data_IF_088317019383
#
_entry.id   IF_088317019383
#
_cell.length_a   1.000
_cell.length_b   1.000
_cell.length_c   1.000
_cell.angle_alpha   90.00
_cell.angle_beta   90.00
_cell.angle_gamma   90.00
#
_symmetry.space_group_name_H-M   'P 1'
#
loop_
_entity.id
_entity.type
_entity.pdbx_description
1 polymer ?
#
# COMPACT_ATOMS: atom_id res chain seq x y z
N UNK A 1 -36.34 -8.68 13.43
CA UNK A 1 -36.61 -7.73 14.51
C UNK A 1 -35.64 -7.81 15.80
N UNK A 2 -34.96 -6.49 15.92
CA UNK A 2 -33.96 -6.44 17.00
C UNK A 2 -34.14 -6.85 18.42
N UNK A 3 -33.73 -7.49 18.69
CA UNK A 3 -33.90 -7.84 20.56
C UNK A 3 -32.56 -7.31 21.02
N UNK A 4 -33.33 -6.14 22.10
CA UNK A 4 -32.54 -5.46 23.00
C UNK A 4 -32.21 -6.42 23.69
N UNK A 5 -30.80 -5.54 24.16
CA UNK A 5 -29.48 -6.25 25.28
C UNK A 5 -29.81 -5.12 26.72
N UNK A 6 -30.85 -5.64 27.33
CA UNK A 6 -30.40 -5.34 28.93
C UNK A 6 -29.28 -5.65 29.24
N UNK A 7 -28.28 -4.54 29.71
CA UNK A 7 -27.14 -4.54 30.38
C UNK A 7 -27.82 -4.42 32.10
N UNK A 8 -27.57 -5.63 32.50
CA UNK A 8 -27.42 -6.00 34.13
C UNK A 8 -26.15 -6.30 34.61
N UNK A 9 -25.18 -5.55 34.88
CA UNK A 9 -24.24 -5.91 35.58
C UNK A 9 -23.85 -6.24 36.88
N UNK A 10 -24.04 -7.47 37.20
CA UNK A 10 -23.90 -8.02 38.35
C UNK A 10 -23.04 -9.35 37.81
N UNK A 11 -21.38 -8.92 38.14
CA UNK A 11 -20.53 -9.87 38.62
C UNK A 11 -19.92 -10.81 37.90
N UNK A 12 -19.75 -10.92 36.91
CA UNK A 12 -19.17 -11.71 36.01
C UNK A 12 -18.45 -10.87 34.65
N UNK A 13 -16.56 -11.14 34.96
CA UNK A 13 -15.26 -10.60 33.93
C UNK A 13 -16.07 -10.76 32.27
N UNK A 14 -16.75 -9.87 32.08
CA UNK A 14 -17.16 -10.61 30.55
C UNK A 14 -15.84 -10.24 29.75
N UNK A 15 -15.58 -11.48 29.55
CA UNK A 15 -14.54 -11.88 28.69
C UNK A 15 -15.12 -11.27 27.03
N UNK A 16 -14.99 -9.77 26.64
CA UNK A 16 -14.95 -9.52 25.39
C UNK A 16 -14.26 -10.19 24.74
N UNK A 17 -14.36 -11.02 23.56
CA UNK A 17 -13.82 -11.97 22.92
C UNK A 17 -12.95 -10.67 21.93
N UNK A 18 -12.32 -10.02 21.93
CA UNK A 18 -11.58 -9.30 21.01
C UNK A 18 -11.11 -10.44 20.17
N UNK A 19 -11.54 -10.84 19.27
CA UNK A 19 -10.42 -11.08 17.79
C UNK A 19 -9.55 -10.54 17.28
N UNK A 20 -8.57 -11.35 17.62
CA UNK A 20 -7.05 -10.59 16.47
C UNK A 20 -6.95 -11.37 15.18
N UNK A 21 -6.91 -10.67 13.81
CA UNK A 21 -6.52 -10.90 12.93
C UNK A 21 -5.05 -10.25 12.25
N UNK A 22 -4.78 -11.01 11.38
CA UNK A 22 -3.60 -10.61 10.75
C UNK A 22 -3.97 -10.00 9.40
N UNK A 23 -2.60 -8.63 9.26
CA UNK A 23 -2.38 -7.80 8.00
C UNK A 23 -1.35 -8.14 7.13
N UNK A 24 -1.51 -8.79 6.38
CA UNK A 24 -0.73 -9.19 5.29
C UNK A 24 -0.11 -8.30 4.56
N UNK A 25 1.01 -7.93 4.31
CA UNK A 25 1.56 -6.54 3.13
C UNK A 25 1.60 -7.76 1.88
N UNK A 26 1.10 -7.23 0.90
CA UNK A 26 2.15 -7.99 -0.51
C UNK A 26 2.23 -7.11 -1.28
N UNK A 27 3.75 -6.78 -1.29
CA UNK A 27 4.65 -5.67 -1.98
C UNK A 27 4.17 -5.74 -3.59
N UNK A 28 3.62 -6.48 -4.14
CA UNK A 28 3.08 -6.96 -5.45
C UNK A 28 4.79 -6.14 -6.19
N UNK A 29 6.09 -6.99 -6.05
CA UNK A 29 7.20 -7.14 -6.41
C UNK A 29 7.86 -5.90 -6.15
N UNK A 30 7.34 -5.21 -4.86
CA UNK A 30 8.61 -4.66 -3.81
C UNK A 30 9.28 -5.38 -3.11
N UNK A 31 10.05 -5.02 -2.01
CA UNK A 31 10.84 -5.32 -0.96
C UNK A 31 9.64 -5.97 -0.20
N UNK A 32 9.97 -7.30 0.39
CA UNK A 32 9.30 -7.76 1.52
C UNK A 32 8.74 -7.09 2.70
N UNK A 33 7.75 -7.19 3.23
CA UNK A 33 6.92 -6.26 4.27
C UNK A 33 6.25 -7.59 5.36
N UNK A 34 6.98 -7.65 6.61
CA UNK A 34 6.25 -8.15 7.72
C UNK A 34 5.22 -8.25 8.00
N UNK A 35 4.13 -8.85 8.24
CA UNK A 35 2.61 -9.02 8.60
C UNK A 35 2.61 -8.34 9.84
N UNK A 36 1.66 -8.10 10.38
CA UNK A 36 1.18 -7.40 11.77
C UNK A 36 -0.35 -8.12 12.34
N UNK A 37 -0.56 -8.11 13.66
CA UNK A 37 -2.06 -8.42 14.22
C UNK A 37 -2.50 -6.82 14.67
N UNK A 38 -3.70 -6.91 14.81
CA UNK A 38 -4.19 -6.04 15.33
C UNK A 38 -6.02 -6.88 15.80
N UNK A 39 -6.45 -5.96 16.91
CA UNK A 39 -7.67 -6.55 17.92
C UNK A 39 -8.86 -6.18 16.69
N UNK A 40 -9.41 -6.90 16.46
CA UNK A 40 -10.95 -6.45 15.79
C UNK A 40 -11.28 -5.02 16.20
N UNK A 41 -11.88 -3.99 14.89
CA UNK A 41 -12.41 -3.00 15.23
C UNK A 41 -11.07 -1.67 15.68
N UNK A 42 -9.60 -2.27 15.95
CA UNK A 42 -8.69 -0.99 15.75
C UNK A 42 -8.02 -1.04 14.67
N UNK A 43 -7.48 0.28 14.41
CA UNK A 43 -6.53 0.66 13.21
C UNK A 43 -4.81 0.06 13.36
N UNK A 44 -4.50 0.28 12.32
CA UNK A 44 -3.37 -0.18 12.48
C UNK A 44 -2.14 1.25 12.02
N UNK A 45 -0.61 0.60 12.57
CA UNK A 45 0.44 1.41 12.03
C UNK A 45 0.74 1.40 10.60
N UNK A 46 0.89 2.17 9.70
CA UNK A 46 1.80 1.92 8.86
C UNK A 46 2.99 1.59 8.38
N UNK A 47 3.30 0.34 7.74
CA UNK A 47 4.92 -0.21 7.65
C UNK A 47 5.55 0.97 7.19
N UNK A 48 6.86 0.49 7.42
CA UNK A 48 7.92 1.34 6.39
C UNK A 48 7.98 1.33 5.04
N UNK A 49 7.63 1.93 4.25
CA UNK A 49 7.40 1.68 2.24
C UNK A 49 8.67 0.89 1.90
N UNK A 50 7.70 0.09 1.13
CA UNK A 50 8.68 -0.78 0.52
C UNK A 50 9.68 -0.05 -0.07
N UNK A 51 10.32 -0.99 -0.70
CA UNK A 51 11.00 -0.72 -2.29
C UNK A 51 11.34 -1.27 -3.42
N UNK A 52 11.22 -0.69 -4.70
CA UNK A 52 11.10 -1.52 -5.85
C UNK A 52 11.83 -0.25 -6.47
N UNK A 53 12.89 -0.92 -7.36
CA UNK A 53 13.82 -0.46 -8.74
C UNK A 53 12.62 0.20 -9.77
N UNK A 54 13.21 0.94 -9.84
CA UNK A 54 12.37 1.93 -11.37
C UNK A 54 10.82 2.95 -10.51
N UNK A 55 9.85 2.29 -8.89
CA UNK A 55 9.25 2.70 -8.96
C UNK A 55 9.23 3.37 -7.72
N UNK A 56 8.02 4.50 -7.93
CA UNK A 56 7.92 5.20 -6.59
C UNK A 56 6.58 4.56 -5.81
N UNK A 57 6.62 3.95 -4.84
CA UNK A 57 5.45 3.61 -3.58
C UNK A 57 4.42 4.65 -3.84
N UNK A 58 3.38 4.75 -4.03
CA UNK A 58 1.91 5.11 -4.19
C UNK A 58 0.87 4.94 -2.84
N UNK A 59 1.12 4.06 -2.02
CA UNK A 59 0.73 3.38 -0.88
C UNK A 59 0.10 2.19 -0.94
N UNK A 60 -0.93 1.92 0.08
CA UNK A 60 -1.28 0.25 0.29
C UNK A 60 -3.26 0.60 0.01
N UNK A 61 -3.71 -0.67 -1.04
CA UNK A 61 -4.79 -0.87 -1.31
C UNK A 61 -5.47 -2.29 -1.11
N UNK A 62 -6.84 -2.09 -0.80
CA UNK A 62 -7.72 -3.06 -0.07
C UNK A 62 -7.85 -4.21 -0.94
N UNK A 63 -7.77 -4.15 -2.42
CA UNK A 63 -7.42 -4.95 -3.53
C UNK A 63 -6.38 -4.90 -4.19
N UNK A 64 -6.00 -6.04 -5.00
CA UNK A 64 -4.70 -6.17 -6.07
C UNK A 64 -4.69 -5.15 -7.16
N UNK A 65 -6.03 -4.58 -7.38
CA UNK A 65 -6.04 -3.59 -8.87
C UNK A 65 -6.05 -2.16 -8.41
N UNK A 66 -5.69 -1.94 -7.21
CA UNK A 66 -5.47 -0.50 -6.37
C UNK A 66 -6.20 0.54 -6.61
N UNK A 67 -7.46 0.12 -6.70
CA UNK A 67 -8.69 0.97 -6.64
C UNK A 67 -8.67 1.85 -5.47
N UNK A 68 -8.95 1.04 -4.39
CA UNK A 68 -8.79 1.83 -2.47
C UNK A 68 -8.28 1.57 -2.16
N UNK A 69 -7.83 2.94 -2.12
CA UNK A 69 -6.39 3.20 -0.52
C UNK A 69 -7.15 2.89 0.58
N UNK A 70 -6.17 1.90 1.10
CA UNK A 70 -6.36 1.49 2.65
C UNK A 70 -5.99 3.06 3.68
N UNK A 71 -6.57 3.76 4.37
CA UNK A 71 -6.38 4.61 5.00
C UNK A 71 -6.00 4.29 6.58
N UNK A 72 -4.77 4.50 7.02
CA UNK A 72 -4.21 3.68 8.46
C UNK A 72 -4.86 4.81 9.36
N UNK A 73 -5.33 6.14 9.25
CA UNK A 73 -5.81 6.55 10.60
C UNK A 73 -7.30 6.75 10.60
N UNK A 74 -8.05 5.92 9.97
CA UNK A 74 -9.53 5.78 9.37
C UNK A 74 -10.05 3.89 9.52
N UNK A 75 -9.23 3.17 8.83
CA UNK A 75 -9.96 2.08 8.34
C UNK A 75 -9.05 1.50 9.33
N UNK A 76 -10.59 0.61 9.79
CA UNK A 76 -10.37 -0.98 10.78
C UNK A 76 -10.02 -2.03 10.51
N UNK A 77 -9.59 -2.58 10.64
CA UNK A 77 -9.28 -4.22 10.97
C UNK A 77 -10.36 -5.45 11.37
N UNK A 78 -11.11 -5.72 10.83
CA UNK A 78 -12.56 -6.43 11.10
C UNK A 78 -12.60 -8.18 10.42
N UNK A 79 -11.31 -8.43 9.95
CA UNK A 79 -11.14 -9.72 9.66
C UNK A 79 -9.92 -9.61 9.20
N UNK A 80 -9.13 -10.76 8.75
CA UNK A 80 -7.85 -11.14 8.10
C UNK A 80 -7.77 -10.20 6.73
N UNK A 81 -7.14 -9.25 6.52
CA UNK A 81 -6.65 -8.50 5.61
C UNK A 81 -5.38 -8.51 5.25
N UNK A 82 -5.55 -8.66 3.06
CA UNK A 82 -4.18 -8.30 2.65
C UNK A 82 -4.25 -6.40 2.18
N UNK A 83 -3.26 -6.51 2.32
CA UNK A 83 -2.85 -5.09 1.62
C UNK A 83 -2.26 -5.30 0.72
N UNK A 84 -1.97 -4.18 -0.22
CA UNK A 84 -1.68 -4.39 -1.64
C UNK A 84 -1.13 -3.08 -1.88
N UNK A 85 0.62 -3.24 -2.32
CA UNK A 85 1.20 -1.82 -2.77
C UNK A 85 0.87 -1.51 -4.17
N UNK A 86 0.72 -0.05 -4.15
CA UNK A 86 0.59 0.44 -5.50
C UNK A 86 2.04 1.02 -5.98
N UNK A 87 2.28 0.58 -7.00
CA UNK A 87 3.52 1.81 -7.42
C UNK A 87 3.20 2.38 -8.60
N UNK A 88 4.07 3.45 -8.44
CA UNK A 88 3.93 4.84 -10.38
C UNK A 88 5.23 4.49 -10.84
N UNK A 89 5.33 3.99 -12.12
CA UNK A 89 6.75 4.27 -12.72
C UNK A 89 7.46 5.50 -12.72
N UNK A 90 8.83 5.21 -12.69
CA UNK A 90 9.79 6.82 -12.42
C UNK A 90 9.97 6.96 -14.01
N UNK A 91 9.77 8.08 -14.57
CA UNK A 91 9.95 8.37 -16.05
C UNK A 91 11.42 9.40 -15.86
N UNK A 92 11.91 9.10 -17.11
CA UNK A 92 13.12 10.47 -16.93
C UNK A 92 13.15 10.79 -18.51
N UNK A 93 13.70 11.73 -17.98
CA UNK A 93 14.11 12.92 -19.48
C UNK A 93 15.76 12.63 -19.92
N UNK A 94 15.41 12.38 -21.12
CA UNK A 94 17.10 11.93 -21.43
C UNK A 94 17.18 13.23 -22.60
N UNK A 95 18.55 13.84 -22.63
CA UNK A 95 19.00 15.33 -23.02
C UNK A 95 20.36 14.71 -24.22
N UNK A 96 20.33 15.12 -24.95
CA UNK A 96 21.37 14.93 -25.83
C UNK A 96 22.12 16.22 -26.20
N UNK A 97 23.50 16.48 -25.80
CA UNK A 97 24.42 17.34 -26.11
C UNK A 97 25.10 17.09 -27.73
N UNK A 98 24.40 18.03 -28.31
CA UNK A 98 25.23 17.85 -29.86
C UNK A 98 26.04 18.14 -30.20
N UNK A 99 27.08 18.70 -29.39
CA UNK A 99 28.61 19.03 -28.81
C UNK A 99 28.95 19.95 -30.36
N UNK A 100 27.56 20.73 -30.85
CA UNK A 100 28.44 22.00 -31.74
C UNK A 100 27.44 21.54 -33.20
N UNK A 101 26.80 20.48 -33.33
CA UNK A 101 25.52 20.29 -34.38
C UNK A 101 24.23 20.55 -34.35
N UNK A 102 23.25 20.32 -34.79
CA UNK A 102 22.07 20.63 -34.42
C UNK A 102 21.05 20.04 -33.42
N UNK A 103 20.58 21.12 -32.73
CA UNK A 103 19.90 20.50 -31.37
C UNK A 103 19.10 19.28 -31.71
N UNK A 104 19.09 18.43 -30.66
CA UNK A 104 18.64 17.18 -30.70
C UNK A 104 17.52 17.39 -29.70
N UNK A 105 15.99 16.87 -29.65
CA UNK A 105 14.74 16.95 -29.15
C UNK A 105 15.26 16.39 -27.75
N UNK A 106 14.72 15.99 -26.82
CA UNK A 106 14.81 15.02 -25.70
C UNK A 106 13.93 14.13 -25.79
N UNK A 107 14.25 12.92 -25.13
CA UNK A 107 13.22 11.90 -25.18
C UNK A 107 13.37 11.10 -23.94
N UNK A 108 11.41 11.60 -23.90
CA UNK A 108 10.79 10.63 -22.45
C UNK A 108 11.35 9.41 -22.34
N UNK A 109 11.86 9.00 -21.46
CA UNK A 109 11.77 7.30 -21.59
C UNK A 109 11.70 6.68 -20.10
N UNK A 110 10.85 5.40 -19.88
CA UNK A 110 10.78 4.92 -18.30
C UNK A 110 12.19 4.37 -18.68
N UNK A 111 11.95 3.92 -16.80
CA UNK A 111 13.30 3.22 -16.25
C UNK A 111 13.28 1.48 -17.19
N UNK A 112 14.42 1.36 -17.66
CA UNK A 112 14.75 0.14 -18.31
C UNK A 112 14.66 0.52 -19.84
N UNK A 113 13.94 1.12 -20.41
CA UNK A 113 13.55 1.54 -21.69
C UNK A 113 14.98 1.86 -22.80
N UNK A 114 14.80 1.17 -23.38
CA UNK A 114 16.28 1.47 -24.82
C UNK A 114 15.81 2.69 -25.56
N UNK A 115 16.72 3.63 -25.31
CA UNK A 115 16.34 5.06 -26.24
C UNK A 115 16.86 4.61 -27.47
N UNK A 116 15.98 4.79 -28.83
CA UNK A 116 16.70 4.88 -30.24
C UNK A 116 17.92 6.29 -30.37
N UNK A 117 18.73 5.54 -30.70
CA UNK A 117 19.12 7.07 -31.24
C UNK A 117 18.79 8.03 -32.27
N UNK A 118 18.89 9.11 -31.70
CA UNK A 118 18.19 10.06 -32.85
C UNK A 118 18.48 10.23 -33.58
#
# INVERSE_FOLDING_TARGET
MLKSYDYHYSGQAITDSFFTYTVTFNAQGGTAVSSTTASSGSTIAAPTPPTRSCYTFAGWYKEASCTNAWNFSTDIVTANTTLYAKWTLNAFTVTFNAQGGSAVSSVAASCGSTIAAP
#
